data_IF_967161015605
#
_entry.id   IF_967161015605
#
_cell.length_a   1.000
_cell.length_b   1.000
_cell.length_c   1.000
_cell.angle_alpha   90.00
_cell.angle_beta   90.00
_cell.angle_gamma   90.00
#
_symmetry.space_group_name_H-M   'P 1'
#
loop_
_entity.id
_entity.type
_entity.pdbx_description
1 polymer ?
#
# COMPACT_ATOMS: atom_id res chain seq x y z
N UNK A 1 5.09 -8.53 -12.47
CA UNK A 1 4.98 -9.72 -10.95
C UNK A 1 5.08 -10.93 -12.34
N UNK A 2 5.78 -11.59 -10.92
CA UNK A 2 6.19 -13.44 -11.92
C UNK A 2 4.93 -13.90 -11.74
N UNK A 3 4.88 -15.19 -13.08
CA UNK A 3 3.86 -15.84 -12.93
C UNK A 3 3.33 -16.75 -11.42
N UNK A 4 4.52 -17.10 -10.75
CA UNK A 4 4.31 -18.05 -9.65
C UNK A 4 4.31 -16.97 -8.28
N UNK A 5 4.23 -16.21 -8.37
CA UNK A 5 4.42 -15.24 -7.23
C UNK A 5 2.85 -14.83 -6.56
N UNK A 6 2.76 -14.64 -4.99
CA UNK A 6 1.57 -15.51 -4.49
C UNK A 6 1.54 -13.75 -3.53
N UNK A 7 -0.30 -13.48 -3.84
CA UNK A 7 -0.18 -12.58 -2.40
C UNK A 7 -0.26 -13.17 -0.94
N UNK A 8 0.70 -11.99 -0.17
CA UNK A 8 0.81 -12.00 0.99
C UNK A 8 0.09 -11.52 1.89
N UNK A 9 -0.50 -10.34 1.51
CA UNK A 9 -0.98 -9.06 2.10
C UNK A 9 -1.48 -8.46 1.15
N UNK A 10 -2.82 -7.39 1.09
CA UNK A 10 -3.39 -6.67 0.59
C UNK A 10 -3.96 -5.59 1.71
N UNK A 11 -4.11 -4.49 1.09
CA UNK A 11 -4.54 -3.54 2.30
C UNK A 11 -5.13 -2.08 1.26
N UNK A 12 -6.31 -2.01 1.53
CA UNK A 12 -7.07 -1.00 0.85
C UNK A 12 -7.42 0.42 1.36
N UNK A 13 -7.66 1.52 1.00
CA UNK A 13 -8.21 2.67 1.32
C UNK A 13 -6.68 3.13 1.47
N UNK A 14 -6.05 3.20 0.66
CA UNK A 14 -4.00 3.28 1.06
C UNK A 14 -3.91 4.66 0.61
N UNK A 15 -3.96 5.83 1.34
CA UNK A 15 -3.40 6.88 1.00
C UNK A 15 -1.95 6.96 0.76
N UNK A 16 -1.34 7.49 -0.28
CA UNK A 16 0.09 7.45 -0.82
C UNK A 16 0.53 9.14 -1.09
N UNK A 17 1.65 9.10 -0.44
CA UNK A 17 2.00 10.93 -0.74
C UNK A 17 3.32 11.25 -1.00
N UNK A 18 3.79 11.98 -2.15
CA UNK A 18 4.98 12.04 -2.15
C UNK A 18 6.03 13.00 -1.32
N UNK A 19 6.81 12.60 -1.01
CA UNK A 19 7.91 13.55 0.71
C UNK A 19 8.28 14.78 -0.23
N UNK A 20 7.97 15.03 -1.65
CA UNK A 20 8.84 15.81 -2.26
C UNK A 20 8.99 17.45 -2.11
N UNK A 21 9.11 18.29 -1.25
CA UNK A 21 8.62 19.57 -1.72
C UNK A 21 8.05 20.43 -2.75
N UNK A 22 6.80 20.67 -2.48
CA UNK A 22 5.75 21.14 -3.36
C UNK A 22 4.79 19.86 -4.28
N UNK A 23 4.69 18.70 -3.59
CA UNK A 23 3.76 17.77 -3.67
C UNK A 23 2.35 18.15 -3.42
N UNK A 24 1.41 18.66 -4.48
CA UNK A 24 0.20 18.78 -4.01
C UNK A 24 -0.77 17.50 -4.21
N UNK A 25 -1.38 16.98 -3.02
CA UNK A 25 -2.04 15.74 -3.35
C UNK A 25 -1.69 14.16 -3.20
N UNK A 26 -2.92 13.94 -2.44
CA UNK A 26 -2.39 11.99 -2.11
C UNK A 26 -3.04 11.40 -3.39
N UNK A 27 -3.02 10.03 -3.08
CA UNK A 27 -3.53 8.94 -4.03
C UNK A 27 -4.08 7.89 -2.94
N UNK A 28 -5.51 7.43 -3.32
CA UNK A 28 -6.27 6.38 -3.02
C UNK A 28 -5.80 5.20 -3.52
N UNK A 29 -5.82 4.15 -2.78
CA UNK A 29 -4.80 2.44 -3.80
C UNK A 29 -4.95 1.40 -3.14
N UNK A 30 -4.97 0.34 -3.72
CA UNK A 30 -4.51 -0.75 -2.72
C UNK A 30 -3.07 -0.76 -2.41
N UNK A 31 -2.17 -1.51 -1.17
CA UNK A 31 -0.76 -1.70 -1.18
C UNK A 31 -1.09 -2.38 -1.07
N UNK A 32 -0.23 -3.48 -2.04
CA UNK A 32 -0.34 -5.48 -2.08
C UNK A 32 1.17 -5.63 -2.04
N UNK A 33 1.38 -6.72 -0.92
CA UNK A 33 2.41 -7.31 -0.74
C UNK A 33 2.61 -9.18 -1.02
N UNK A 34 3.73 -9.04 -2.00
CA UNK A 34 3.61 -10.53 -2.86
C UNK A 34 4.70 -10.67 -2.18
N UNK A 35 5.48 -12.23 -2.19
CA UNK A 35 6.54 -12.53 -2.08
C UNK A 35 7.75 -12.31 -2.55
N UNK A 36 7.29 -11.27 -3.18
CA UNK A 36 8.86 -10.42 -4.01
C UNK A 36 9.13 -8.95 -4.45
N UNK A 37 7.51 -8.45 -4.61
CA UNK A 37 7.28 -7.28 -4.64
C UNK A 37 6.10 -6.38 -4.00
N UNK A 38 6.58 -5.32 -4.12
CA UNK A 38 5.41 -4.14 -3.17
C UNK A 38 4.74 -3.43 -4.39
N UNK A 39 4.09 -3.39 -4.34
CA UNK A 39 2.67 -2.79 -5.46
C UNK A 39 1.85 -1.86 -4.87
N UNK A 40 1.33 -0.88 -5.30
CA UNK A 40 0.59 0.26 -5.30
C UNK A 40 -0.21 0.67 -6.81
N UNK A 41 -1.46 0.10 -6.14
CA UNK A 41 -2.68 -0.11 -7.38
C UNK A 41 -3.85 1.03 -7.02
N UNK A 42 -3.40 2.61 -7.31
CA UNK A 42 -5.06 2.97 -8.04
C UNK A 42 -5.52 3.64 -8.73
N UNK A 43 -5.24 2.38 -9.90
CA UNK A 43 -6.29 2.37 -11.00
C UNK A 43 -6.51 0.78 -11.21
N UNK A 44 -7.84 0.84 -10.89
CA UNK A 44 -7.95 -1.01 -10.90
C UNK A 44 -9.56 -0.73 -11.42
N UNK A 45 -9.63 -2.27 -12.09
CA UNK A 45 -11.24 -2.34 -12.94
C UNK A 45 -11.83 -3.21 -11.66
N UNK A 46 -11.56 -3.12 -10.08
CA UNK A 46 -11.60 -3.94 -9.22
C UNK A 46 -13.73 -3.44 -9.43
N UNK A 47 -14.37 -4.28 -8.92
CA UNK A 47 -15.88 -3.72 -8.70
C UNK A 47 -15.86 -2.79 -7.26
N UNK A 48 -16.50 -1.59 -7.87
CA UNK A 48 -16.82 -0.56 -6.66
C UNK A 48 -17.89 -1.24 -5.34
N UNK A 49 -18.65 -2.34 -5.62
CA UNK A 49 -19.05 -3.07 -4.43
C UNK A 49 -18.39 -3.80 -4.00
N UNK A 50 -17.49 -4.62 -4.32
CA UNK A 50 -16.11 -5.56 -3.32
C UNK A 50 -15.24 -3.97 -2.86
N UNK A 51 -14.81 -2.74 -3.33
CA UNK A 51 -14.28 -2.27 -2.48
C UNK A 51 -15.05 -1.65 -1.30
N UNK A 52 -16.16 -1.40 -1.23
CA UNK A 52 -16.95 -1.21 -0.07
C UNK A 52 -17.19 -2.00 1.04
N UNK A 53 -17.29 -3.10 0.10
CA UNK A 53 -17.42 -4.27 1.32
C UNK A 53 -15.94 -4.60 2.05
N UNK A 54 -15.06 -4.67 1.37
CA UNK A 54 -13.61 -4.80 1.79
C UNK A 54 -12.69 -3.75 2.77
N UNK A 55 -13.62 -2.92 2.61
CA UNK A 55 -13.15 -0.95 3.27
C UNK A 55 -13.14 -1.67 4.64
N UNK A 56 -14.80 -1.82 4.57
CA UNK A 56 -15.42 -2.24 5.69
C UNK A 56 -15.41 -3.20 6.96
N UNK A 57 -14.98 -4.12 6.16
CA UNK A 57 -14.21 -5.70 6.83
C UNK A 57 -12.54 -5.29 7.03
N UNK A 58 -11.66 -4.42 6.60
CA UNK A 58 -10.97 -4.13 6.93
C UNK A 58 -10.72 -3.32 8.22
N UNK A 59 -11.32 -2.71 8.32
CA UNK A 59 -11.59 -1.13 9.65
C UNK A 59 -12.33 -2.43 10.91
N UNK A 60 -12.70 -2.85 10.66
CA UNK A 60 -13.68 -4.21 11.23
C UNK A 60 -11.90 -4.70 12.38
N UNK A 61 -11.34 -5.48 10.91
CA UNK A 61 -10.41 -6.52 11.48
C UNK A 61 -9.13 -5.23 11.87
N UNK A 62 -8.54 -4.00 11.89
CA UNK A 62 -7.91 -3.62 13.06
C UNK A 62 -8.14 -2.95 13.58
N UNK A 63 -9.62 -2.98 13.78
CA UNK A 63 -9.93 -2.47 15.71
C UNK A 63 -9.62 -3.83 16.29
N UNK A 64 -10.05 -5.02 15.94
CA UNK A 64 -9.46 -6.15 16.58
C UNK A 64 -7.93 -6.49 16.80
N UNK A 65 -7.68 -6.69 15.64
CA UNK A 65 -6.07 -6.54 15.34
C UNK A 65 -5.55 -5.75 14.39
N UNK A 66 -4.40 -4.80 15.17
CA UNK A 66 -3.71 -3.91 14.55
C UNK A 66 -2.59 -4.44 13.15
N UNK A 67 -2.71 -5.44 13.09
CA UNK A 67 -1.51 -6.86 11.83
C UNK A 67 -1.94 -6.19 10.82
N UNK A 68 -1.09 -5.49 10.12
CA UNK A 68 -1.33 -5.34 8.42
C UNK A 68 -1.06 -6.62 7.41
N UNK A 69 -0.91 -7.75 7.85
CA UNK A 69 -0.70 -8.55 7.51
C UNK A 69 -1.74 -9.51 6.73
N UNK A 70 -2.96 -8.80 6.73
CA UNK A 70 -4.46 -9.30 6.33
C UNK A 70 -4.22 -9.58 5.03
N UNK A 71 -5.38 -10.96 4.45
CA UNK A 71 -5.58 -10.81 3.42
C UNK A 71 -7.66 -10.77 3.18
N UNK A 72 -7.54 -10.23 2.29
CA UNK A 72 -9.59 -9.92 1.78
C UNK A 72 -10.06 -11.17 0.65
N UNK A 73 -11.03 -11.96 0.49
CA UNK A 73 -11.42 -12.14 -0.59
C UNK A 73 -11.78 -11.41 -1.43
N UNK A 74 -12.03 -12.24 -2.48
CA UNK A 74 -12.59 -11.99 -4.34
C UNK A 74 -11.44 -10.91 -4.69
N UNK A 75 -9.91 -10.65 -4.79
CA UNK A 75 -9.25 -10.00 -5.58
C UNK A 75 -7.79 -11.10 -5.20
N UNK A 76 -7.43 -11.43 -6.38
CA UNK A 76 -6.20 -12.84 -6.31
C UNK A 76 -5.03 -11.95 -7.30
N UNK A 77 -4.44 -12.81 -7.58
CA UNK A 77 -2.96 -12.81 -8.52
C UNK A 77 -3.18 -12.60 -9.86
N UNK A 78 -4.46 -13.08 -10.44
CA UNK A 78 -4.68 -12.92 -11.98
C UNK A 78 -5.51 -11.13 -12.12
N UNK A 79 -6.13 -10.50 -10.80
CA UNK A 79 -6.64 -9.45 -11.11
C UNK A 79 -5.79 -8.23 -10.80
N UNK A 80 -4.51 -8.67 -10.06
CA UNK A 80 -3.52 -7.93 -9.70
C UNK A 80 -2.61 -7.77 -11.46
N UNK A 81 -2.49 -9.36 -11.61
CA UNK A 81 -1.65 -8.87 -12.61
C UNK A 81 -2.22 -8.10 -14.02
N UNK A 82 -3.96 -7.64 -14.43
CA UNK A 82 -4.37 -7.34 -14.92
C UNK A 82 -3.87 -5.47 -14.62
N UNK A 83 -4.54 -5.80 -13.40
CA UNK A 83 -4.04 -4.23 -13.14
C UNK A 83 -2.75 -3.70 -13.01
N UNK A 84 -1.99 -4.47 -13.06
CA UNK A 84 -0.29 -4.21 -13.56
C UNK A 84 -0.32 -3.48 -15.05
N UNK A 85 -1.04 -4.19 -15.70
CA UNK A 85 -0.86 -4.14 -16.93
C UNK A 85 -1.04 -2.17 -17.40
N UNK A 86 -1.85 -1.46 -16.45
CA UNK A 86 -1.65 0.05 -16.12
C UNK A 86 -0.77 0.51 -15.79
N UNK A 87 0.01 0.66 -16.54
CA UNK A 87 1.37 1.79 -16.48
C UNK A 87 1.57 2.52 -14.89
N UNK A 88 0.47 2.99 -14.91
CA UNK A 88 0.37 4.38 -13.97
C UNK A 88 0.94 3.62 -12.51
N UNK A 89 0.13 1.78 -12.39
CA UNK A 89 0.44 1.48 -11.00
C UNK A 89 1.58 1.45 -10.87
N UNK A 90 2.34 0.96 -9.62
CA UNK A 90 3.28 0.92 -9.42
C UNK A 90 3.62 -0.67 -8.98
N UNK A 91 4.54 -1.34 -9.52
CA UNK A 91 5.32 -2.48 -8.90
C UNK A 91 6.94 -1.96 -8.81
N UNK A 92 7.45 -2.65 -7.16
CA UNK A 92 8.79 -2.11 -6.86
C UNK A 92 9.28 -3.26 -6.41
N UNK A 93 10.07 -4.23 -7.02
CA UNK A 93 10.72 -5.60 -6.17
C UNK A 93 11.37 -5.03 -4.89
N UNK A 94 11.84 -6.15 -3.95
CA UNK A 94 11.65 -5.76 -2.68
C UNK A 94 13.61 -5.42 -2.99
N UNK A 95 14.16 -5.82 -3.39
CA UNK A 95 15.90 -5.26 -3.85
C UNK A 95 15.83 -4.02 -4.58
N UNK A 96 15.03 -3.42 -5.39
CA UNK A 96 14.46 -1.56 -5.38
C UNK A 96 14.66 -1.10 -4.53
N UNK A 97 13.99 -1.16 -3.56
CA UNK A 97 13.55 -1.04 -2.13
C UNK A 97 14.70 -0.39 -1.45
N UNK A 98 15.53 0.73 -1.05
CA UNK A 98 16.35 1.73 -0.73
C UNK A 98 16.13 1.95 0.68
N UNK A 99 15.03 1.83 1.01
CA UNK A 99 14.63 2.05 2.58
C UNK A 99 13.04 2.19 2.50
N UNK A 100 12.85 0.99 4.36
CA UNK A 100 11.32 0.83 4.40
C UNK A 100 11.30 1.35 5.85
N UNK A 101 10.55 1.46 6.67
CA UNK A 101 10.25 2.05 7.94
C UNK A 101 8.99 2.52 8.46
N UNK A 102 8.41 1.86 9.51
CA UNK A 102 6.97 2.80 9.79
C UNK A 102 7.39 4.09 10.69
N UNK A 103 6.41 4.78 11.20
CA UNK A 103 6.48 6.07 11.83
C UNK A 103 4.97 6.14 12.74
N UNK A 104 4.65 6.02 13.91
CA UNK A 104 3.78 6.90 14.79
C UNK A 104 3.27 8.28 14.90
N UNK A 105 2.00 8.14 14.07
CA UNK A 105 2.18 10.29 13.99
C UNK A 105 0.87 9.99 15.34
N UNK A 106 0.46 11.22 15.34
CA UNK A 106 -0.33 11.56 16.83
C UNK A 106 -2.13 11.11 16.23
N UNK A 107 -2.14 11.15 14.46
CA UNK A 107 -3.19 11.10 13.73
C UNK A 107 -3.19 9.82 12.93
N UNK A 108 -2.24 8.72 13.20
CA UNK A 108 -2.47 7.27 12.17
C UNK A 108 -0.90 6.92 12.40
N UNK A 109 -0.79 5.64 11.90
CA UNK A 109 0.22 4.49 11.52
C UNK A 109 1.14 5.13 10.10
N UNK A 110 2.13 5.61 9.60
CA UNK A 110 2.53 5.39 8.55
C UNK A 110 3.64 4.81 7.91
N UNK A 111 3.44 3.78 7.21
CA UNK A 111 4.64 3.41 6.70
C UNK A 111 5.50 4.31 5.42
N UNK A 112 6.59 4.87 5.85
CA UNK A 112 7.78 4.99 4.74
C UNK A 112 8.32 4.28 3.99
N UNK A 113 8.44 5.00 2.63
CA UNK A 113 8.96 3.87 1.43
C UNK A 113 10.07 4.82 0.81
N UNK A 114 11.14 4.46 0.71
CA UNK A 114 12.38 4.57 -0.68
C UNK A 114 12.64 3.85 -1.67
N UNK A 115 12.63 4.30 -2.77
CA UNK A 115 12.94 3.25 -3.60
C UNK A 115 13.32 3.85 -4.78
N UNK A 116 14.15 3.01 -5.51
CA UNK A 116 14.91 4.03 -7.20
C UNK A 116 13.99 3.36 -8.30
N UNK A 117 13.28 3.88 -9.03
CA UNK A 117 12.56 3.71 -10.58
C UNK A 117 13.01 4.24 -11.28
N UNK A 118 13.50 4.26 -12.46
CA UNK A 118 13.97 4.67 -13.67
C UNK A 118 15.12 5.85 -13.42
N UNK A 119 16.29 5.43 -12.53
CA UNK A 119 17.39 6.71 -12.31
C UNK A 119 16.94 7.45 -11.66
N UNK A 120 15.35 7.33 -10.86
CA UNK A 120 14.57 8.34 -10.14
C UNK A 120 14.50 7.72 -8.61
N UNK A 121 15.04 8.72 -7.57
CA UNK A 121 15.09 8.34 -6.13
C UNK A 121 13.72 8.73 -6.03
N UNK A 122 12.57 8.12 -5.42
CA UNK A 122 11.40 8.06 -5.01
C UNK A 122 11.25 8.08 -3.19
N UNK A 123 10.31 8.94 -2.64
CA UNK A 123 10.10 8.88 -1.60
C UNK A 123 8.92 9.39 -1.46
N UNK A 124 7.91 8.33 -0.57
CA UNK A 124 6.61 7.94 -0.13
C UNK A 124 6.32 7.96 0.96
N UNK A 125 4.93 8.00 1.71
CA UNK A 125 4.68 7.80 2.93
C UNK A 125 2.82 7.27 2.55
N UNK A 126 2.59 6.34 3.37
CA UNK A 126 1.57 5.62 3.05
C UNK A 126 0.48 5.23 4.38
N UNK A 127 -0.53 5.80 4.57
CA UNK A 127 -0.79 5.57 5.47
C UNK A 127 -2.69 5.11 5.25
N UNK A 128 -3.30 4.41 5.84
CA UNK A 128 -4.86 4.04 5.70
C UNK A 128 -6.18 4.86 5.99
N UNK A 129 -6.53 5.75 5.24
CA UNK A 129 -7.59 6.34 5.24
C UNK A 129 -8.67 5.68 5.91
N UNK A 130 -9.58 6.03 6.55
CA UNK A 130 -10.62 5.57 7.48
C UNK A 130 -12.00 6.37 6.59
N UNK A 131 -11.52 8.01 6.68
CA UNK A 131 -12.26 8.77 6.19
C UNK A 131 -12.39 9.98 5.33
N UNK A 132 -13.37 10.05 4.67
CA UNK A 132 -12.81 11.28 3.44
C UNK A 132 -13.75 12.33 3.00
N UNK A 133 -12.81 13.99 2.90
CA UNK A 133 -13.81 14.87 2.62
C UNK A 133 -13.94 14.90 1.18
N UNK A 134 -14.76 14.77 0.17
CA UNK A 134 -14.95 15.25 -1.17
C UNK A 134 -14.95 16.70 -1.76
N UNK A 135 -14.71 17.58 -1.03
CA UNK A 135 -15.21 19.02 -1.65
C UNK A 135 -13.81 19.84 -0.69
N UNK A 136 -12.98 20.88 -1.67
CA UNK A 136 -12.92 20.92 -2.72
C UNK A 136 -12.01 19.89 -3.80
N UNK A 137 -11.50 19.17 -3.04
CA UNK A 137 -10.46 17.47 -3.69
C UNK A 137 -10.88 16.44 -2.44
N UNK A 138 -10.85 15.73 -2.97
CA UNK A 138 -10.68 14.37 -2.32
C UNK A 138 -9.54 14.14 -1.23
N UNK A 139 -9.39 14.42 0.04
CA UNK A 139 -8.55 14.21 1.14
C UNK A 139 -9.09 13.47 1.80
N UNK A 140 -8.49 12.64 2.53
CA UNK A 140 -8.48 11.85 4.08
C UNK A 140 -8.50 12.72 5.32
N UNK A 141 -9.75 12.50 5.93
CA UNK A 141 -9.49 13.07 6.98
C UNK A 141 -9.23 12.69 8.64
N UNK A 142 -9.32 11.23 8.62
CA UNK A 142 -9.34 10.66 9.05
C UNK A 142 -8.43 9.21 8.95
N UNK A 143 -6.93 9.30 9.60
CA UNK A 143 -6.56 7.36 9.49
C UNK A 143 -6.15 6.81 10.47
N UNK A 144 -6.61 5.49 10.13
CA UNK A 144 -5.92 4.25 11.21
C UNK A 144 -5.12 3.99 11.94
N UNK A 145 -4.91 3.70 12.89
CA UNK A 145 -3.29 3.43 14.01
C UNK A 145 -3.50 1.84 13.67
N UNK A 146 -2.20 1.63 13.34
CA UNK A 146 -2.30 0.07 12.69
C UNK A 146 -0.21 -0.53 12.92
N UNK A 147 -0.38 -1.70 12.82
CA UNK A 147 1.19 -2.39 12.96
C UNK A 147 1.39 -2.42 11.86
N UNK A 148 2.32 -1.68 11.34
CA UNK A 148 3.57 -1.55 10.36
C UNK A 148 4.65 -2.74 10.36
N UNK A 149 4.86 -3.12 11.73
CA UNK A 149 6.16 -3.82 11.96
C UNK A 149 5.94 -5.33 11.43
N UNK A 150 5.11 -6.21 11.45
CA UNK A 150 5.37 -7.51 10.55
C UNK A 150 5.15 -7.28 8.99
N UNK A 151 5.04 -5.88 8.21
CA UNK A 151 4.99 -6.03 6.89
C UNK A 151 6.08 -5.15 6.63
N UNK A 152 6.76 -4.52 6.98
CA UNK A 152 8.65 -3.92 7.15
C UNK A 152 9.09 -5.44 7.17
N UNK A 153 8.96 -6.28 8.31
CA UNK A 153 9.83 -7.01 8.31
C UNK A 153 9.71 -8.27 7.55
N UNK A 154 8.56 -8.75 6.70
CA UNK A 154 8.22 -9.63 5.81
C UNK A 154 9.35 -8.71 4.35
N UNK A 155 9.40 -7.91 4.14
CA UNK A 155 10.14 -7.24 3.11
C UNK A 155 11.65 -7.13 3.58
N UNK A 156 11.74 -7.28 4.09
CA UNK A 156 13.49 -7.05 4.50
C UNK A 156 13.99 -8.26 4.65
N UNK A 157 13.07 -9.20 5.27
CA UNK A 157 13.33 -10.53 5.44
C UNK A 157 13.98 -11.45 4.28
N UNK A 158 13.02 -10.74 3.05
CA UNK A 158 13.60 -11.28 1.70
C UNK A 158 14.07 -10.25 0.51
N UNK A 159 14.94 -9.01 1.16
CA UNK A 159 15.63 -8.82 0.49
C UNK A 159 17.00 -9.29 0.11
N UNK A 160 17.70 -9.14 -1.06
CA UNK A 160 18.72 -9.77 -0.78
C UNK A 160 19.77 -8.82 -0.45
N UNK A 161 20.75 -9.17 0.93
CA UNK A 161 21.29 -8.52 1.62
C UNK A 161 22.90 -8.71 1.13
N UNK A 162 23.21 -7.70 0.00
CA UNK A 162 24.58 -7.42 -0.19
C UNK A 162 25.13 -7.09 1.25
N UNK A 163 26.20 -7.85 1.40
CA UNK A 163 27.17 -7.38 3.06
C UNK A 163 28.09 -7.01 2.29
#
# INVERSE_FOLDING_TARGET
MQSNEKIQAHLVSIWRESKRFFSIGGKEGMLILTDRHLMFVHKTESMMKWWKAITQRQVINFLKSKNTMIRHDGYDEEELMNDLENKKNIEVAFDDISSISFQEKVWGSVLLLEYDKNGKHEKFQYAIAQDWVKYPAKEPMKYMKVDWKPFVQYIKDRQIVTK
#
